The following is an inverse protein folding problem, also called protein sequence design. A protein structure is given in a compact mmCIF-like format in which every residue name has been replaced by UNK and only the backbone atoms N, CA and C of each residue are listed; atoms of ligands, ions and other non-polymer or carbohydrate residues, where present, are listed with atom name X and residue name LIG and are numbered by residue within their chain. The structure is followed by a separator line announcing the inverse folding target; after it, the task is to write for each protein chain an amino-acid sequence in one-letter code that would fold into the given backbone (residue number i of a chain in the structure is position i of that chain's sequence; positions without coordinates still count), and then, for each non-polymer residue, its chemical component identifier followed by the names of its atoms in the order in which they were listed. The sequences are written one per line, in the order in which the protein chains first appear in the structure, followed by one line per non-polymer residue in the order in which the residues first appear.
data_IF_680985131391
#
_entry.id   IF_680985131391
#
_cell.length_a   1.000
_cell.length_b   1.000
_cell.length_c   1.000
_cell.angle_alpha   90.00
_cell.angle_beta   90.00
_cell.angle_gamma   90.00
#
_symmetry.space_group_name_H-M   'P 1'
#
loop_
_entity.id
_entity.type
_entity.pdbx_description
1 polymer ?
#
# COMPACT_ATOMS: atom_id res chain seq x y z
N UNK A 1 -8.17 5.34 -3.71
CA UNK A 1 -7.75 5.56 -2.70
C UNK A 1 -8.18 5.59 -1.67
N UNK A 2 -7.65 4.90 -0.70
CA UNK A 2 -8.56 4.00 0.56
C UNK A 2 -7.81 3.44 1.10
N UNK A 3 -7.01 2.44 0.32
CA UNK A 3 -6.22 1.48 0.56
C UNK A 3 -5.16 1.53 1.84
N UNK A 4 -4.60 2.74 1.42
CA UNK A 4 -3.65 3.54 2.61
C UNK A 4 -4.59 3.09 4.44
N UNK A 5 -5.82 2.88 4.34
CA UNK A 5 -5.78 3.53 5.87
C UNK A 5 -6.97 1.77 5.71
N UNK A 6 -6.90 1.37 4.50
CA UNK A 6 -7.85 0.02 4.81
C UNK A 6 -7.22 -1.07 5.23
N UNK A 7 -5.89 -1.11 4.70
CA UNK A 7 -5.01 -2.53 4.79
C UNK A 7 -3.60 -1.82 5.72
N UNK A 8 -2.93 -0.71 5.51
CA UNK A 8 -1.90 -0.45 5.77
C UNK A 8 -2.00 0.25 7.39
N UNK A 9 -3.04 1.50 7.54
CA UNK A 9 -2.78 2.12 8.88
C UNK A 9 -2.37 1.27 9.92
N UNK A 10 -2.33 0.38 10.27
CA UNK A 10 -1.63 -0.42 11.53
C UNK A 10 -0.05 -0.15 11.14
N UNK A 11 0.40 -0.71 9.70
CA UNK A 11 2.06 -0.52 9.21
C UNK A 11 2.58 1.12 9.31
N UNK A 12 1.59 1.35 8.85
CA UNK A 12 1.97 3.21 8.66
C UNK A 12 2.09 4.31 10.07
N UNK A 13 1.14 3.51 11.04
CA UNK A 13 1.26 4.25 11.92
C UNK A 13 2.61 3.70 13.32
N UNK A 14 2.25 1.86 13.25
CA UNK A 14 3.69 1.46 14.03
C UNK A 14 5.18 1.76 13.76
N UNK A 15 4.75 2.22 12.35
CA UNK A 15 6.47 2.81 11.49
C UNK A 15 6.52 3.77 12.22
N UNK A 16 5.41 4.83 11.42
CA UNK A 16 5.72 6.40 12.21
C UNK A 16 5.93 6.54 13.39
N UNK A 17 5.68 5.62 14.69
CA UNK A 17 5.75 5.45 16.27
C UNK A 17 7.48 5.14 16.42
N UNK A 18 7.54 4.22 15.38
CA UNK A 18 8.95 3.98 15.50
C UNK A 18 10.27 4.88 14.96
N UNK A 19 9.88 6.36 14.85
CA UNK A 19 10.45 7.58 13.88
C UNK A 19 10.50 7.38 12.59
N UNK A 20 9.82 6.48 11.79
CA UNK A 20 10.08 6.31 10.49
C UNK A 20 8.87 7.49 9.58
N UNK A 21 9.36 7.46 8.56
CA UNK A 21 8.96 8.78 7.91
C UNK A 21 7.77 8.56 6.90
N UNK A 22 6.60 7.93 6.77
CA UNK A 22 5.69 7.17 5.87
C UNK A 22 5.64 7.79 4.77
N UNK A 23 5.95 7.74 3.15
CA UNK A 23 5.59 8.40 2.41
C UNK A 23 4.58 7.64 0.91
N UNK A 24 3.64 7.89 0.69
CA UNK A 24 2.26 7.27 -0.30
C UNK A 24 2.57 7.28 -1.49
N UNK A 25 2.60 6.44 -2.52
CA UNK A 25 2.34 6.34 -3.88
C UNK A 25 0.93 5.63 -4.01
N UNK A 26 0.13 6.24 -4.42
CA UNK A 26 -1.12 6.00 -4.89
C UNK A 26 -1.09 6.07 -6.36
N UNK A 27 -1.23 4.65 -7.30
CA UNK A 27 -0.75 4.63 -8.47
C UNK A 27 -1.86 4.53 -9.44
N UNK A 28 -3.45 5.48 -8.91
CA UNK A 28 -4.35 5.75 -9.94
C UNK A 28 -5.03 6.77 -8.93
N UNK A 29 -5.81 7.94 -9.86
CA UNK A 29 -6.29 8.64 -9.63
C UNK A 29 -7.82 8.41 -8.44
N UNK A 30 -8.20 6.95 -8.56
CA UNK A 30 -9.46 5.99 -8.38
C UNK A 30 -10.56 6.52 -8.98
N UNK A 31 -10.52 7.41 -10.76
CA UNK A 31 -11.45 7.80 -11.01
C UNK A 31 -12.25 7.15 -11.97
N UNK A 32 -12.33 6.10 -11.23
CA UNK A 32 -13.36 4.39 -12.27
C UNK A 32 -15.06 5.02 -12.51
N UNK A 33 -15.17 5.82 -11.11
CA UNK A 33 -16.74 6.45 -11.21
C UNK A 33 -16.81 7.81 -10.94
N UNK A 34 -15.77 8.30 -11.97
CA UNK A 34 -15.44 9.90 -12.24
C UNK A 34 -15.09 11.09 -10.87
N UNK A 35 -14.64 10.15 -10.08
CA UNK A 35 -14.35 11.14 -8.58
C UNK A 35 -13.09 11.11 -8.34
N UNK A 36 -12.42 11.37 -9.16
CA UNK A 36 -10.76 11.19 -8.94
C UNK A 36 -10.37 12.60 -7.97
N UNK A 37 -10.99 13.53 -8.62
CA UNK A 37 -10.40 14.79 -8.04
C UNK A 37 -10.89 15.38 -6.79
N UNK A 38 -12.23 14.21 -6.01
CA UNK A 38 -12.30 13.71 -4.90
C UNK A 38 -11.84 13.29 -3.95
N UNK A 39 -11.18 11.84 -4.45
CA UNK A 39 -11.01 10.84 -4.05
C UNK A 39 -9.28 10.83 -3.82
N UNK A 40 -8.76 11.81 -4.51
CA UNK A 40 -7.21 12.89 -4.42
C UNK A 40 -7.36 13.42 -3.34
N UNK A 41 -7.96 14.32 -2.61
CA UNK A 41 -8.35 15.37 -1.63
C UNK A 41 -8.83 14.43 -0.79
N UNK A 42 -9.24 13.22 -0.50
CA UNK A 42 -9.76 12.07 0.92
C UNK A 42 -8.69 11.50 1.11
N UNK A 43 -7.46 11.25 0.06
CA UNK A 43 -6.52 10.55 0.46
C UNK A 43 -5.38 11.12 1.22
N UNK A 44 -5.41 12.53 1.01
CA UNK A 44 -4.53 13.63 1.62
C UNK A 44 -5.44 13.67 2.80
N UNK A 45 -5.98 13.90 3.10
CA UNK A 45 -6.91 14.31 4.39
C UNK A 45 -6.95 12.71 5.60
N UNK A 46 -6.89 11.57 4.41
CA UNK A 46 -6.71 10.52 5.03
C UNK A 46 -5.31 10.52 5.60
N UNK A 47 -4.39 10.60 4.68
CA UNK A 47 -2.67 10.83 5.01
C UNK A 47 -2.24 11.27 6.01
N UNK A 48 -3.15 12.57 5.98
CA UNK A 48 -2.49 13.78 7.31
C UNK A 48 -3.32 13.03 8.59
N UNK A 49 -4.51 12.43 9.06
CA UNK A 49 -4.87 11.85 10.08
C UNK A 49 -3.60 10.98 10.27
N UNK A 50 -3.40 9.58 9.34
CA UNK A 50 -2.11 8.62 9.64
C UNK A 50 -0.73 9.83 10.16
N UNK A 51 -1.08 11.20 9.82
CA UNK A 51 0.40 12.00 10.77
C UNK A 51 1.43 11.67 9.46
N UNK A 52 1.07 11.65 7.89
CA UNK A 52 1.66 11.43 6.88
C UNK A 52 0.90 13.47 5.82
N UNK A 53 2.44 14.06 5.75
CA UNK A 53 1.94 15.38 5.23
C UNK A 53 1.68 14.84 3.75
N UNK A 54 1.06 16.02 2.63
CA UNK A 54 0.68 16.01 2.10
C UNK A 54 1.50 16.18 0.77
N UNK A 55 2.99 16.62 1.31
CA UNK A 55 4.41 16.65 0.65
C UNK A 55 5.06 15.18 0.59
N UNK A 56 4.77 14.34 1.01
CA UNK A 56 4.38 12.65 1.35
C UNK A 56 3.83 12.12 0.46
N UNK A 57 2.81 12.45 -0.06
CA UNK A 57 1.65 11.88 -1.23
C UNK A 57 1.98 11.78 -2.43
N UNK A 58 2.06 10.99 -2.81
CA UNK A 58 2.03 11.12 -4.42
C UNK A 58 1.10 10.28 -5.34
N UNK A 59 0.21 10.83 -5.64
CA UNK A 59 -1.07 10.46 -6.73
C UNK A 59 -0.48 10.38 -8.28
N UNK A 60 -0.80 9.26 -8.84
CA UNK A 60 -0.30 8.94 -10.28
C UNK A 60 -1.45 9.11 -11.40
N UNK A 61 -1.83 10.15 -11.88
CA UNK A 61 -3.09 10.33 -12.78
C UNK A 61 -2.10 10.01 -14.54
N UNK A 62 -1.96 9.06 -14.27
CA UNK A 62 -1.75 8.55 -15.74
C UNK A 62 -2.67 7.79 -16.53
N UNK A 63 -2.74 7.37 -18.05
CA UNK A 63 -4.32 7.29 -18.72
C UNK A 63 -4.01 5.91 -19.24
N UNK A 64 -2.72 5.21 -19.14
CA UNK A 64 -2.03 3.93 -18.92
C UNK A 64 -2.16 3.13 -17.63
N UNK A 65 -2.48 3.76 -16.45
CA UNK A 65 -3.40 3.39 -15.63
C UNK A 65 -4.05 3.90 -14.97
N UNK A 66 -4.91 3.35 -15.42
CA UNK A 66 -6.72 3.84 -15.20
C UNK A 66 -7.15 2.87 -14.16
N UNK A 67 -7.57 3.51 -13.03
CA UNK A 67 -8.49 2.88 -12.21
C UNK A 67 -10.32 1.89 -12.90
N UNK A 68 -9.20 0.77 -13.30
CA UNK A 68 -10.30 0.43 -13.94
C UNK A 68 -10.15 -1.72 -13.94
N UNK A 69 -11.05 -2.31 -13.12
CA UNK A 69 -11.17 -3.85 -12.64
C UNK A 69 -10.83 -4.82 -13.76
N UNK A 70 -10.80 -4.45 -15.23
CA UNK A 70 -11.01 -4.75 -16.34
C UNK A 70 -9.32 -4.74 -17.17
N UNK A 71 -9.03 -3.65 -16.59
CA UNK A 71 -7.53 -3.02 -17.43
C UNK A 71 -6.23 -3.85 -16.31
N UNK A 72 -5.02 -4.81 -17.23
CA UNK A 72 -4.35 -4.98 -16.33
C UNK A 72 -3.10 -3.60 -16.53
N UNK A 73 -2.60 -3.03 -15.71
CA UNK A 73 -1.45 -2.36 -16.15
C UNK A 73 0.14 -2.79 -16.11
N UNK A 74 0.43 -1.83 -17.32
CA UNK A 74 2.03 -2.19 -18.07
C UNK A 74 3.00 -2.22 -16.83
N UNK A 75 3.53 -3.11 -16.29
CA UNK A 75 4.28 -3.85 -15.12
C UNK A 75 5.78 -2.83 -15.25
N UNK A 76 6.23 -2.97 -16.62
CA UNK A 76 7.26 -1.53 -16.63
C UNK A 76 6.89 0.02 -16.79
N UNK A 77 5.91 0.54 -16.70
CA UNK A 77 5.77 1.55 -16.83
C UNK A 77 5.06 1.53 -15.25
N UNK A 78 4.53 0.54 -14.69
CA UNK A 78 4.17 0.81 -13.38
C UNK A 78 5.71 0.79 -12.11
N UNK A 79 6.75 -0.22 -12.42
CA UNK A 79 8.06 -0.43 -11.81
C UNK A 79 8.54 0.94 -12.37
N UNK A 80 8.46 1.94 -13.40
CA UNK A 80 8.96 3.03 -13.57
C UNK A 80 8.72 4.05 -12.75
N UNK A 81 7.03 4.52 -12.39
CA UNK A 81 6.62 5.23 -11.41
C UNK A 81 7.24 4.44 -9.64
N UNK A 82 7.02 3.29 -9.74
CA UNK A 82 7.37 3.19 -8.30
C UNK A 82 8.94 3.43 -7.98
N UNK A 83 10.01 2.50 -8.53
CA UNK A 83 11.47 3.02 -8.88
C UNK A 83 11.54 5.00 -8.57
N UNK A 84 11.01 5.45 -8.99
CA UNK A 84 11.06 6.87 -9.30
C UNK A 84 10.58 7.20 -7.79
N UNK A 85 9.54 7.16 -7.55
CA UNK A 85 8.84 7.15 -6.25
C UNK A 85 10.07 6.87 -5.09
N UNK A 86 10.83 6.07 -4.97
CA UNK A 86 11.71 5.11 -4.07
C UNK A 86 13.04 6.41 -4.09
N UNK A 87 13.13 6.27 -5.23
CA UNK A 87 14.44 7.35 -5.69
C UNK A 87 14.29 8.64 -4.77
N UNK A 88 13.25 9.04 -5.15
CA UNK A 88 13.00 10.78 -5.02
C UNK A 88 12.46 11.25 -3.44
N UNK A 89 12.53 10.10 -2.86
CA UNK A 89 12.15 10.38 -1.58
C UNK A 89 13.20 9.51 -0.79
N UNK A 90 14.29 8.81 -0.82
CA UNK A 90 15.08 7.78 -0.51
C UNK A 90 14.31 6.33 0.57
N UNK A 91 13.51 5.78 0.07
CA UNK A 91 12.95 4.52 0.69
C UNK A 91 13.66 3.85 1.01
N UNK A 92 13.66 2.85 2.05
CA UNK A 92 14.45 1.93 2.28
C UNK A 92 13.44 0.64 2.93
N UNK A 93 12.26 0.78 2.60
CA UNK A 93 11.07 -0.22 2.81
C UNK A 93 10.12 0.25 2.35
N UNK A 94 9.74 -0.65 1.50
CA UNK A 94 8.48 -0.28 0.39
C UNK A 94 7.79 -1.50 1.43
N UNK A 95 6.30 -1.14 1.54
CA UNK A 95 5.11 -1.91 1.65
C UNK A 95 3.88 -2.13 0.94
N UNK A 96 3.97 -3.03 0.51
CA UNK A 96 2.27 -3.34 -0.83
C UNK A 96 2.11 -4.97 -0.69
N UNK A 97 1.37 -4.78 -1.89
CA UNK A 97 0.21 -5.80 -1.69
C UNK A 97 0.83 -7.58 -2.38
N UNK A 98 0.61 -8.46 -1.41
CA UNK A 98 1.33 -10.02 -2.52
C UNK A 98 0.75 -10.20 -4.02
N UNK A 99 1.27 -11.37 -4.25
CA UNK A 99 0.37 -12.34 -5.61
C UNK A 99 -1.19 -12.27 -5.50
N UNK A 100 -1.97 -12.55 -4.41
CA UNK A 100 -3.07 -12.35 -4.20
C UNK A 100 -4.16 -11.13 -4.25
N UNK A 101 -3.08 -10.29 -3.84
CA UNK A 101 -3.78 -9.14 -4.43
C UNK A 101 -5.01 -8.64 -3.12
N UNK A 102 -5.01 -9.60 -1.79
CA UNK A 102 -6.23 -9.31 -0.82
C UNK A 102 -7.12 -9.94 -1.19
N UNK A 103 -8.02 -9.79 -2.56
CA UNK A 103 -9.21 -10.53 -2.85
C UNK A 103 -8.99 -10.66 -4.56
N UNK A 104 -7.76 -10.95 -4.99
CA UNK A 104 -7.38 -10.75 -7.08
C UNK A 104 -7.76 -9.23 -7.13
N UNK A 105 -7.91 -8.39 -6.89
CA UNK A 105 -8.00 -7.30 -7.30
C UNK A 105 -6.79 -6.93 -7.91
N UNK A 106 -7.04 -6.48 -9.70
CA UNK A 106 -6.48 -6.30 -10.48
C UNK A 106 -4.87 -5.39 -10.32
N UNK A 107 -5.19 -4.59 -9.91
CA UNK A 107 -4.37 -3.40 -9.70
C UNK A 107 -3.57 -4.01 -8.54
N UNK A 108 -3.79 -4.29 -7.28
CA UNK A 108 -3.04 -4.92 -6.30
C UNK A 108 -1.99 -6.14 -6.92
N UNK A 109 -2.47 -6.72 -7.83
CA UNK A 109 -1.59 -7.79 -8.14
C UNK A 109 -0.52 -7.35 -8.94
N UNK A 110 -0.94 -5.84 -9.98
CA UNK A 110 -0.17 -5.34 -11.14
C UNK A 110 0.99 -4.49 -10.03
N UNK A 111 0.67 -4.20 -8.93
CA UNK A 111 1.86 -3.71 -8.28
C UNK A 111 2.59 -4.76 -7.28
N UNK A 112 2.50 -5.71 -7.16
CA UNK A 112 3.19 -7.06 -7.02
C UNK A 112 3.68 -7.08 -7.93
N UNK A 113 3.18 -7.45 -9.18
CA UNK A 113 4.51 -8.02 -10.87
C UNK A 113 5.03 -6.21 -11.22
N UNK A 114 5.29 -5.35 -10.55
CA UNK A 114 5.73 -4.38 -10.64
C UNK A 114 7.12 -4.31 -9.97
N UNK A 115 6.85 -5.11 -8.72
CA UNK A 115 7.64 -5.02 -7.17
C UNK A 115 8.69 -5.95 -7.54
N UNK A 116 8.05 -7.22 -7.86
CA UNK A 116 8.53 -8.35 -8.62
C UNK A 116 9.63 -8.43 -9.48
N UNK A 117 9.41 -7.64 -10.34
CA UNK A 117 10.39 -6.92 -11.72
C UNK A 117 11.47 -6.28 -11.21
N UNK A 118 11.16 -5.32 -10.39
CA UNK A 118 12.27 -4.39 -10.36
C UNK A 118 13.25 -5.06 -9.41
N UNK A 119 12.82 -6.21 -8.70
CA UNK A 119 13.58 -6.88 -7.38
C UNK A 119 14.20 -8.30 -8.22
N UNK A 120 13.58 -8.72 -9.24
CA UNK A 120 14.40 -9.51 -10.19
C UNK A 120 15.73 -8.89 -11.28
N UNK A 121 15.34 -7.79 -12.16
CA UNK A 121 16.33 -7.18 -12.36
C UNK A 121 17.18 -6.28 -11.68
N UNK A 122 17.39 -6.52 -10.12
CA UNK A 122 18.46 -5.58 -8.95
C UNK A 122 18.41 -4.16 -9.41
N UNK A 123 16.46 -3.74 -9.92
CA UNK A 123 16.91 -2.45 -10.09
C UNK A 123 16.62 -1.68 -8.43
N UNK A 124 16.03 -2.14 -7.35
CA UNK A 124 15.71 -1.58 -6.60
C UNK A 124 17.24 -0.93 -5.82
N UNK A 125 16.92 0.00 -5.20
CA UNK A 125 18.25 0.67 -4.49
C UNK A 125 18.36 0.06 -3.57
N UNK A 126 20.18 -0.35 -3.25
CA UNK A 126 20.93 -0.97 -2.11
C UNK A 126 20.16 -0.42 -0.75
N UNK A 127 19.81 -1.71 -0.33
CA UNK A 127 19.73 -1.78 1.14
C UNK A 127 17.99 -0.84 1.65
N UNK A 128 17.22 -1.23 0.01
CA UNK A 128 15.69 -1.12 -0.10
C UNK A 128 15.17 -2.64 0.20
N UNK A 129 14.08 -2.88 1.34
CA UNK A 129 13.44 -4.02 1.54
C UNK A 129 12.21 -4.06 0.96
N UNK A 130 11.28 -4.73 0.82
CA UNK A 130 9.98 -4.75 0.20
C UNK A 130 9.29 -5.92 1.41
N UNK A 131 7.97 -5.69 1.64
CA UNK A 131 7.23 -6.07 2.67
C UNK A 131 6.32 -6.40 1.37
N UNK A 132 5.20 -7.55 1.87
CA UNK A 132 3.91 -7.57 1.14
C UNK A 132 2.83 -8.18 2.32
N UNK A 133 1.64 -7.61 1.67
CA UNK A 133 0.78 -8.10 3.19
C UNK A 133 -0.05 -9.37 2.32
N UNK A 134 0.26 -10.10 3.02
CA UNK A 134 -0.21 -11.93 2.90
C UNK A 134 -1.50 -11.46 2.44
N UNK A 135 -2.40 -11.75 1.45
CA UNK A 135 -3.89 -12.60 1.24
C UNK A 135 -4.08 -14.02 2.13
N UNK A 136 -4.99 -13.37 3.08
CA UNK A 136 -5.74 -14.84 3.64
C UNK A 136 -6.89 -14.86 3.35
N UNK A 137 -7.45 -16.00 3.33
CA UNK A 137 -8.66 -16.56 3.05
C UNK A 137 -10.08 -16.17 3.33
N UNK A 138 -11.21 -16.38 2.51
CA UNK A 138 -12.28 -15.84 3.43
C UNK A 138 -12.47 -16.20 4.13
N UNK A 139 -12.05 -17.33 5.00
CA UNK A 139 -13.02 -17.56 6.59
C UNK A 139 -11.95 -16.50 7.05
N UNK A 140 -10.69 -16.44 7.31
CA UNK A 140 -10.11 -15.80 8.24
C UNK A 140 -10.46 -14.20 8.03
N UNK A 141 -11.01 -13.71 6.79
CA UNK A 141 -11.80 -11.96 6.96
C UNK A 141 -12.29 -11.92 7.48
N UNK A 142 -13.17 -13.16 8.29
CA UNK A 142 -14.16 -12.96 9.10
C UNK A 142 -14.61 -13.52 10.18
N UNK A 143 -13.02 -13.70 10.87
CA UNK A 143 -12.55 -14.08 11.63
C UNK A 143 -12.58 -12.86 13.03
N UNK A 144 -13.27 -11.71 12.64
CA UNK A 144 -13.02 -10.29 13.30
C UNK A 144 -11.43 -11.11 14.44
N UNK A 145 -11.48 -10.40 15.56
CA UNK A 145 -10.59 -10.05 16.53
C UNK A 145 -9.81 -11.81 16.81
N UNK A 146 -10.55 -12.53 16.29
CA UNK A 146 -9.79 -14.15 16.71
C UNK A 146 -8.72 -14.26 15.32
N UNK A 147 -9.25 -13.42 14.60
CA UNK A 147 -7.84 -13.44 13.27
C UNK A 147 -6.50 -12.73 13.85
N UNK A 148 -6.14 -12.40 15.01
CA UNK A 148 -5.09 -11.96 15.69
C UNK A 148 -4.35 -12.99 16.31
N UNK A 149 -5.24 -13.61 16.76
CA UNK A 149 -4.40 -15.28 17.46
C UNK A 149 -4.20 -15.66 16.57
N UNK A 150 -4.77 -16.03 15.07
CA UNK A 150 -4.23 -17.15 13.87
C UNK A 150 -2.99 -16.65 13.56
N UNK A 151 -3.23 -15.13 13.29
CA UNK A 151 -1.42 -14.27 13.03
C UNK A 151 -0.35 -13.97 13.71
N UNK A 152 -0.81 -14.21 15.04
CA UNK A 152 0.39 -14.93 15.83
C UNK A 152 1.08 -15.69 16.31
N UNK A 153 -0.28 -17.05 15.37
CA UNK A 153 0.22 -18.23 15.87
C UNK A 153 1.30 -19.07 14.23
N UNK A 154 0.95 -17.95 13.27
CA UNK A 154 1.83 -18.38 11.87
C UNK A 154 2.85 -17.54 11.79
N UNK A 155 3.92 -18.25 10.88
CA UNK A 155 5.45 -17.52 10.68
C UNK A 155 4.57 -16.18 10.22
N UNK A 156 5.39 -15.39 10.43
CA UNK A 156 5.52 -13.79 9.45
C UNK A 156 6.81 -13.20 9.82
N UNK A 157 6.88 -12.42 9.13
CA UNK A 157 8.12 -11.20 9.25
C UNK A 157 7.99 -10.28 9.66
N UNK A 158 6.69 -9.84 10.15
CA UNK A 158 5.99 -8.82 10.94
C UNK A 158 4.77 -8.86 10.95
N UNK A 159 4.20 -8.25 12.06
CA UNK A 159 2.64 -8.34 12.50
C UNK A 159 2.82 -6.86 12.81
N UNK A 160 1.58 -6.50 12.45
CA UNK A 160 1.23 -4.96 13.51
C UNK A 160 -0.39 -4.63 13.57
N UNK A 161 -0.11 -4.22 15.17
CA UNK A 161 -1.40 -4.91 16.09
C UNK A 161 -1.41 -2.70 16.27
N UNK A 162 -2.74 -2.69 16.04
CA UNK A 162 -3.20 -0.56 16.44
C UNK A 162 -3.31 -1.20 17.69
N UNK A 163 -2.93 -0.05 18.33
CA UNK A 163 -3.82 0.00 20.44
C UNK A 163 -5.31 0.86 20.02
N UNK A 164 -6.07 0.73 21.10
CA UNK A 164 -7.49 1.73 20.96
C UNK A 164 -6.91 3.05 20.15
N UNK A 165 -6.34 3.57 20.87
CA UNK A 165 -5.95 5.13 20.71
C UNK A 165 -5.44 5.09 18.72
N UNK A 166 -4.68 4.38 18.38
CA UNK A 166 -4.56 4.26 17.26
C UNK A 166 -5.84 3.79 16.06
N UNK A 167 -6.43 3.17 16.49
CA UNK A 167 -7.65 2.70 16.00
C UNK A 167 -8.29 3.78 15.99
N UNK A 168 -8.75 4.45 16.96
CA UNK A 168 -9.47 5.78 17.00
C UNK A 168 -8.85 6.51 15.69
N UNK A 169 -7.77 7.21 16.05
CA UNK A 169 -7.10 7.74 14.84
C UNK A 169 -6.98 7.39 12.99
N UNK A 170 -7.63 5.93 12.83
CA UNK A 170 -7.26 5.51 11.69
C UNK A 170 -9.14 5.26 11.01
N UNK A 171 -9.73 5.92 12.04
CA UNK A 171 -10.86 5.93 12.07
C UNK A 171 -11.66 7.18 10.91
#
# INVERSE_FOLDING_TARGET
PDDEAMFFAPTLLALGRAGGRPAVLCCSAGNYYNQGEIRKKELEQSCSLLGIPASNVTVVDHRDLPDNPSVEWDTQLLAAFVLKHIEDNNINLVVSFDAGGVSGHANHISLYTALRYLHSEQKLPEGCRVLVLESVNLFRKYLSVLDVLLSCLLPSDALFVLTEEETEQAK
#
